data_IF_411838920969
#
_entry.id   IF_411838920969
#
_cell.length_a   1.000
_cell.length_b   1.000
_cell.length_c   1.000
_cell.angle_alpha   90.00
_cell.angle_beta   90.00
_cell.angle_gamma   90.00
#
_symmetry.space_group_name_H-M   'P 1'
#
loop_
_entity.id
_entity.type
_entity.pdbx_description
1 polymer ?
#
# COMPACT_ATOMS: atom_id res chain seq x y z
N UNK A 1 5.76 41.75 74.35
CA UNK A 1 4.96 42.87 74.25
C UNK A 1 5.91 43.34 73.10
N UNK A 2 5.02 43.89 71.90
CA UNK A 2 3.82 44.01 71.63
C UNK A 2 4.10 44.21 69.76
N UNK A 3 3.07 43.86 69.19
CA UNK A 3 2.50 44.16 67.35
C UNK A 3 3.32 44.26 66.66
N UNK A 4 3.27 43.64 65.49
CA UNK A 4 2.79 44.02 64.43
C UNK A 4 3.30 45.28 63.17
N UNK A 5 3.62 44.59 62.02
CA UNK A 5 3.20 44.06 61.17
C UNK A 5 3.89 45.05 59.15
N UNK A 6 3.80 44.67 58.58
CA UNK A 6 3.32 45.11 57.13
C UNK A 6 3.69 44.24 55.89
N UNK A 7 2.72 43.62 55.28
CA UNK A 7 2.92 43.45 53.76
C UNK A 7 3.98 43.84 53.31
N UNK A 8 4.15 42.31 52.45
CA UNK A 8 3.84 43.08 50.53
C UNK A 8 3.67 41.71 49.51
N UNK A 9 2.41 41.42 49.36
CA UNK A 9 2.25 40.60 48.37
C UNK A 9 3.14 40.38 47.15
N UNK A 10 3.73 39.01 46.79
CA UNK A 10 4.09 38.96 45.63
C UNK A 10 3.62 37.52 45.06
N UNK A 11 2.77 37.51 44.46
CA UNK A 11 2.06 36.54 43.56
C UNK A 11 3.18 36.11 42.54
N UNK A 12 3.42 34.66 43.46
CA UNK A 12 4.55 34.34 42.60
C UNK A 12 3.47 32.73 41.59
N UNK A 13 3.74 32.71 40.17
CA UNK A 13 3.05 31.94 39.10
C UNK A 13 2.45 30.83 40.05
N UNK A 14 1.16 30.37 39.42
CA UNK A 14 0.62 28.97 39.00
C UNK A 14 1.16 28.42 37.98
N UNK A 15 2.43 27.48 38.46
CA UNK A 15 2.62 26.98 37.29
C UNK A 15 1.55 26.20 36.65
N UNK A 16 0.50 26.33 35.86
CA UNK A 16 -0.25 25.45 35.15
C UNK A 16 0.60 24.60 34.28
N UNK A 17 0.59 22.93 35.00
CA UNK A 17 1.04 22.00 34.25
C UNK A 17 0.36 21.81 33.26
N UNK A 18 0.47 22.66 31.78
CA UNK A 18 -0.27 22.34 30.92
C UNK A 18 0.37 21.31 30.37
N UNK A 19 -0.41 20.12 30.34
CA UNK A 19 0.16 18.49 29.95
C UNK A 19 0.21 19.02 28.14
N UNK A 20 1.34 18.18 28.11
CA UNK A 20 1.65 18.10 26.84
C UNK A 20 1.10 16.79 25.80
N UNK A 21 -0.22 17.16 25.32
CA UNK A 21 -1.21 16.12 24.97
C UNK A 21 -0.25 15.75 23.61
N UNK A 22 0.14 15.18 23.60
CA UNK A 22 0.06 14.03 21.90
C UNK A 22 0.97 14.53 21.02
N UNK A 23 2.18 14.64 21.04
CA UNK A 23 3.19 14.00 20.01
C UNK A 23 2.76 12.41 19.61
N UNK A 24 2.36 12.34 19.02
CA UNK A 24 1.78 10.62 18.30
C UNK A 24 3.54 9.91 18.28
N UNK A 25 4.07 9.84 19.40
CA UNK A 25 5.40 9.45 19.21
C UNK A 25 5.44 8.37 17.97
N UNK A 26 5.57 8.11 16.79
CA UNK A 26 5.78 6.84 16.40
C UNK A 26 6.56 5.63 16.63
N UNK A 27 5.39 4.64 17.42
CA UNK A 27 6.10 3.77 18.08
C UNK A 27 7.24 2.63 17.38
N UNK A 28 8.09 2.65 18.13
CA UNK A 28 8.81 1.68 17.06
C UNK A 28 7.90 0.07 17.14
N UNK A 29 8.68 -0.58 16.11
CA UNK A 29 7.91 -1.92 15.53
C UNK A 29 8.25 -2.51 16.43
N UNK A 30 7.05 -3.58 16.85
CA UNK A 30 7.04 -4.40 17.66
C UNK A 30 8.35 -5.39 17.35
N UNK A 31 8.55 -6.22 18.67
CA UNK A 31 9.99 -7.10 18.45
C UNK A 31 9.10 -8.60 17.33
N UNK A 32 7.69 -8.93 17.33
CA UNK A 32 7.52 -9.70 16.83
C UNK A 32 7.23 -9.31 15.13
N UNK A 33 7.24 -8.32 15.01
CA UNK A 33 7.16 -7.53 13.73
C UNK A 33 8.47 -7.73 13.14
N UNK A 34 9.68 -7.82 14.29
CA UNK A 34 10.76 -7.79 13.29
C UNK A 34 11.52 -9.01 13.28
N UNK A 35 11.05 -9.92 14.16
CA UNK A 35 11.65 -11.37 13.89
C UNK A 35 10.71 -11.63 12.68
N UNK A 36 9.56 -11.63 12.74
CA UNK A 36 8.61 -11.93 11.45
C UNK A 36 9.27 -11.79 10.23
N UNK A 37 9.29 -10.38 10.40
CA UNK A 37 10.34 -9.76 8.93
C UNK A 37 11.35 -10.60 8.85
N UNK A 38 12.37 -11.11 9.52
CA UNK A 38 13.48 -11.54 9.70
C UNK A 38 13.18 -13.11 9.20
N UNK A 39 12.45 -13.70 9.69
CA UNK A 39 11.60 -14.81 9.11
C UNK A 39 11.21 -15.09 7.60
N UNK A 40 10.99 -14.15 7.32
CA UNK A 40 10.43 -13.69 5.63
C UNK A 40 11.86 -13.67 5.09
N UNK A 41 12.41 -12.55 4.89
CA UNK A 41 14.08 -12.51 4.50
C UNK A 41 14.60 -13.94 4.55
N UNK A 42 14.85 -14.83 5.54
CA UNK A 42 15.43 -15.47 5.32
C UNK A 42 14.93 -16.84 4.22
N UNK A 43 13.63 -16.63 3.37
CA UNK A 43 13.42 -17.68 2.58
C UNK A 43 13.69 -17.46 1.47
N UNK A 44 14.53 -17.06 1.13
CA UNK A 44 15.36 -17.39 0.14
C UNK A 44 14.95 -17.57 -2.04
N UNK A 45 13.92 -18.33 -1.36
CA UNK A 45 12.89 -19.04 -2.64
C UNK A 45 11.97 -18.04 -2.59
N UNK A 46 11.70 -17.01 -1.61
CA UNK A 46 10.58 -16.03 -2.10
C UNK A 46 11.17 -14.75 -2.21
N UNK A 47 12.26 -14.37 -1.33
CA UNK A 47 12.97 -13.16 -2.11
C UNK A 47 13.26 -13.51 -3.70
N UNK A 48 14.07 -14.38 -4.43
CA UNK A 48 14.28 -14.61 -5.83
C UNK A 48 13.10 -14.22 -6.48
N UNK A 49 11.77 -15.06 -5.84
CA UNK A 49 10.63 -14.40 -6.10
C UNK A 49 10.11 -13.07 -6.66
N UNK A 50 10.58 -12.53 -5.50
CA UNK A 50 10.15 -10.82 -5.59
C UNK A 50 11.03 -9.94 -6.15
N UNK A 51 12.37 -10.43 -6.76
CA UNK A 51 12.67 -10.44 -8.14
C UNK A 51 12.32 -10.18 -9.33
N UNK A 52 11.21 -10.59 -9.52
CA UNK A 52 11.13 -10.88 -10.87
C UNK A 52 9.10 -10.07 -11.32
N UNK A 53 8.99 -9.98 -12.29
CA UNK A 53 8.30 -9.30 -12.91
C UNK A 53 6.72 -9.54 -12.43
N UNK A 54 5.74 -8.84 -11.64
CA UNK A 54 4.59 -9.86 -10.97
C UNK A 54 3.47 -10.08 -11.84
N UNK A 55 3.40 -9.33 -13.23
CA UNK A 55 2.93 -10.02 -14.41
C UNK A 55 3.27 -11.46 -14.60
N UNK A 56 4.30 -11.87 -14.63
CA UNK A 56 5.38 -13.06 -15.20
C UNK A 56 4.86 -14.39 -14.46
N UNK A 57 4.07 -13.80 -13.14
CA UNK A 57 3.99 -15.06 -11.68
C UNK A 57 2.08 -14.93 -12.03
N UNK A 58 1.63 -13.75 -12.15
CA UNK A 58 -0.29 -14.25 -12.23
C UNK A 58 -0.49 -15.44 -12.55
N UNK A 59 -1.31 -16.28 -11.89
CA UNK A 59 -2.04 -17.00 -12.18
C UNK A 59 -3.02 -17.16 -13.59
N UNK A 60 -3.08 -18.04 -13.87
CA UNK A 60 -4.16 -17.75 -15.32
C UNK A 60 -5.87 -17.83 -14.43
N UNK A 61 -6.45 -16.55 -15.04
CA UNK A 61 -7.86 -16.09 -14.72
C UNK A 61 -8.87 -17.09 -13.82
N UNK A 62 -8.61 -17.51 -12.92
CA UNK A 62 -9.03 -18.62 -12.03
C UNK A 62 -9.74 -18.04 -10.50
N UNK A 63 -11.31 -17.06 -10.71
CA UNK A 63 -12.03 -16.59 -9.92
C UNK A 63 -10.78 -16.08 -8.13
N UNK A 64 -11.29 -14.91 -8.79
CA UNK A 64 -10.80 -13.85 -7.31
C UNK A 64 -10.74 -14.76 -6.44
N UNK A 65 -9.84 -15.31 -5.45
CA UNK A 65 -9.94 -15.33 -3.91
C UNK A 65 -10.63 -13.68 -3.68
N UNK A 66 -11.34 -13.92 -3.56
CA UNK A 66 -11.98 -12.45 -2.20
C UNK A 66 -11.18 -13.20 -1.20
N UNK A 67 -10.82 -11.76 -0.67
CA UNK A 67 -10.59 -11.77 0.93
C UNK A 67 -11.25 -11.69 1.84
N UNK A 68 -11.99 -13.13 1.72
CA UNK A 68 -12.36 -13.82 2.99
C UNK A 68 -12.05 -13.88 4.06
N UNK A 69 -10.81 -14.14 4.35
CA UNK A 69 -9.93 -13.92 5.45
C UNK A 69 -9.99 -12.27 6.28
N UNK A 70 -9.77 -12.67 7.73
CA UNK A 70 -9.30 -11.73 8.28
C UNK A 70 -8.24 -10.90 8.20
N UNK A 71 -7.91 -9.29 8.77
CA UNK A 71 -6.69 -8.83 8.52
C UNK A 71 -5.79 -9.50 9.73
N UNK A 72 -4.40 -9.74 9.15
CA UNK A 72 -3.62 -10.06 10.61
C UNK A 72 -3.27 -9.33 11.69
N UNK A 73 -3.83 -9.05 13.00
CA UNK A 73 -3.74 -8.39 13.67
C UNK A 73 -2.33 -8.62 14.40
N UNK A 74 -2.26 -7.40 15.27
CA UNK A 74 -0.95 -7.23 16.29
C UNK A 74 -1.05 -8.40 16.95
N UNK A 75 0.55 -9.29 17.35
CA UNK A 75 0.06 -11.00 17.99
C UNK A 75 0.20 -12.29 17.55
N UNK A 76 -0.70 -11.97 16.07
CA UNK A 76 -0.66 -13.09 15.26
C UNK A 76 0.02 -13.09 13.95
N UNK A 77 1.14 -11.97 13.64
CA UNK A 77 1.95 -12.20 12.43
C UNK A 77 3.12 -13.51 12.46
N UNK A 78 2.99 -14.04 13.81
CA UNK A 78 3.98 -15.75 13.74
C UNK A 78 2.89 -16.68 12.79
N UNK A 79 1.36 -16.72 13.13
CA UNK A 79 0.28 -17.57 13.12
C UNK A 79 0.03 -17.18 11.12
N UNK A 80 0.37 -15.57 10.73
CA UNK A 80 -0.16 -15.39 9.42
C UNK A 80 0.83 -15.96 8.58
N UNK A 81 2.19 -15.88 9.09
CA UNK A 81 3.49 -16.22 8.75
C UNK A 81 3.61 -17.63 8.28
N UNK A 82 2.61 -18.39 9.40
CA UNK A 82 2.89 -19.93 9.19
C UNK A 82 1.67 -20.66 8.18
N UNK A 83 0.62 -19.77 8.14
CA UNK A 83 -0.46 -20.00 7.12
C UNK A 83 -0.37 -19.55 5.97
N UNK A 84 0.74 -18.31 5.87
CA UNK A 84 1.11 -18.05 3.95
C UNK A 84 2.16 -19.15 3.80
N UNK A 85 3.18 -19.69 4.99
CA UNK A 85 3.88 -20.84 4.51
C UNK A 85 3.24 -22.01 3.79
N UNK A 86 2.14 -22.50 4.09
CA UNK A 86 0.98 -23.13 3.53
C UNK A 86 -0.01 -22.84 2.55
N UNK A 87 0.52 -21.83 1.61
CA UNK A 87 0.05 -21.19 0.43
C UNK A 87 -1.18 -20.55 0.92
N UNK A 88 -1.79 -20.04 1.89
CA UNK A 88 -2.53 -19.29 2.21
C UNK A 88 -2.41 -17.64 1.45
N UNK A 89 -3.14 -17.38 0.81
CA UNK A 89 -2.82 -16.46 -0.11
C UNK A 89 -3.11 -15.03 0.69
N UNK A 90 -4.71 -14.90 1.63
CA UNK A 90 -4.60 -14.23 1.89
C UNK A 90 -4.00 -13.85 3.50
N UNK A 91 -3.22 -14.84 4.17
CA UNK A 91 -2.15 -14.73 5.04
C UNK A 91 -1.45 -14.28 4.51
N UNK A 92 -0.42 -14.24 3.29
CA UNK A 92 0.61 -13.43 2.70
C UNK A 92 0.25 -12.07 2.55
N UNK A 93 -0.78 -11.93 2.22
CA UNK A 93 -1.28 -10.33 1.70
C UNK A 93 -1.58 -9.74 3.06
N UNK A 94 -2.07 -9.79 4.41
CA UNK A 94 -2.63 -9.59 5.36
C UNK A 94 -1.12 -9.05 6.09
N UNK A 95 -0.41 -10.29 6.18
CA UNK A 95 0.69 -10.04 6.72
C UNK A 95 1.68 -8.86 6.06
N UNK A 96 1.52 -8.90 4.67
CA UNK A 96 2.60 -7.90 4.28
C UNK A 96 1.96 -6.52 4.98
N UNK A 97 0.97 -6.74 4.56
CA UNK A 97 -0.07 -5.10 5.10
C UNK A 97 0.44 -4.98 6.17
N UNK A 98 0.30 -5.70 7.07
CA UNK A 98 0.13 -6.02 8.37
C UNK A 98 1.88 -5.06 8.96
N UNK A 99 2.62 -5.65 7.92
CA UNK A 99 4.06 -5.10 8.01
C UNK A 99 4.16 -3.56 8.14
N UNK A 100 3.86 -3.59 6.60
CA UNK A 100 3.69 -2.07 6.65
C UNK A 100 3.34 -1.14 7.46
N UNK A 101 2.31 -1.25 7.96
CA UNK A 101 1.64 -0.81 9.04
C UNK A 101 2.63 -0.61 10.35
N UNK A 102 3.00 -1.54 10.46
CA UNK A 102 3.98 -1.84 11.71
C UNK A 102 5.35 -1.24 11.22
N UNK A 103 5.78 -0.46 10.12
CA UNK A 103 6.44 0.61 9.74
C UNK A 103 8.20 -0.75 9.57
N UNK A 104 8.24 -1.41 9.88
CA UNK A 104 9.14 -2.76 9.64
C UNK A 104 9.64 -2.64 7.83
N UNK A 105 10.99 -2.72 7.62
CA UNK A 105 11.45 -3.17 6.50
C UNK A 105 10.85 -3.22 5.96
N UNK A 106 10.92 -2.18 4.73
CA UNK A 106 9.56 -2.66 3.44
C UNK A 106 10.10 -4.26 2.28
N UNK A 107 11.48 -4.33 2.27
CA UNK A 107 11.80 -5.98 1.84
C UNK A 107 10.50 -6.76 2.45
N UNK A 108 10.52 -7.34 3.33
CA UNK A 108 9.56 -8.45 4.19
C UNK A 108 8.24 -8.38 3.39
N UNK A 109 7.57 -6.90 3.12
CA UNK A 109 6.26 -7.01 2.66
C UNK A 109 6.53 -6.92 1.37
N UNK A 110 7.41 -6.21 0.43
CA UNK A 110 7.76 -6.74 -0.64
C UNK A 110 7.58 -8.35 -1.26
N UNK A 111 8.63 -8.56 -0.52
CA UNK A 111 8.23 -10.57 -0.49
C UNK A 111 6.88 -11.34 -0.20
N UNK A 112 6.52 -10.91 0.51
CA UNK A 112 5.22 -11.05 0.73
C UNK A 112 4.02 -10.83 0.17
N UNK A 113 3.93 -9.48 -0.38
CA UNK A 113 3.08 -9.04 -1.87
C UNK A 113 3.34 -10.01 -3.00
N UNK A 114 4.62 -10.13 -3.29
CA UNK A 114 5.34 -10.99 -4.73
C UNK A 114 4.33 -12.57 -4.17
N UNK A 115 4.25 -13.01 -2.92
CA UNK A 115 4.05 -14.18 -2.92
C UNK A 115 2.56 -14.20 -2.78
N UNK A 116 1.44 -14.08 -2.40
CA UNK A 116 0.55 -13.33 -2.44
C UNK A 116 0.09 -13.68 -4.15
N UNK A 117 0.52 -12.48 -5.09
CA UNK A 117 0.50 -12.12 -6.38
C UNK A 117 0.64 -14.03 -7.12
N UNK A 118 1.70 -14.39 -7.05
CA UNK A 118 1.74 -15.73 -7.20
C UNK A 118 0.56 -16.53 -6.78
N UNK A 119 -0.11 -16.57 -5.92
CA UNK A 119 -0.67 -17.37 -5.12
C UNK A 119 -2.22 -16.54 -5.45
N UNK A 120 -2.47 -15.54 -6.57
CA UNK A 120 -3.65 -15.21 -7.30
C UNK A 120 -4.28 -14.18 -6.93
N UNK A 121 -3.70 -13.92 -5.50
CA UNK A 121 -4.64 -12.13 -5.23
C UNK A 121 -3.87 -11.08 -5.48
N UNK A 122 -4.87 -10.49 -6.82
CA UNK A 122 -4.52 -9.80 -7.54
C UNK A 122 -3.97 -8.18 -7.09
N UNK A 123 -4.38 -7.69 -5.70
CA UNK A 123 -3.81 -6.63 -5.16
C UNK A 123 -2.60 -7.02 -4.41
N UNK A 124 -2.43 -8.05 -4.36
CA UNK A 124 -0.35 -8.07 -4.13
C UNK A 124 0.37 -8.21 -5.37
N UNK A 125 -0.36 -8.20 -6.28
CA UNK A 125 0.52 -7.70 -7.84
C UNK A 125 0.20 -6.47 -7.42
N UNK A 126 -0.67 -5.72 -7.69
CA UNK A 126 -0.80 -4.49 -7.72
C UNK A 126 0.44 -3.61 -6.28
N UNK A 127 0.13 -3.73 -5.40
CA UNK A 127 1.55 -3.39 -4.26
C UNK A 127 2.90 -3.81 -4.42
N UNK A 128 3.01 -4.66 -5.43
CA UNK A 128 4.16 -5.29 -5.33
C UNK A 128 4.57 -4.54 -6.64
N UNK A 129 3.89 -4.33 -7.73
CA UNK A 129 3.90 -3.02 -8.99
C UNK A 129 4.73 -2.13 -8.28
N UNK A 130 3.27 -1.21 -7.36
CA UNK A 130 3.34 -0.32 -6.98
C UNK A 130 4.78 0.32 -7.01
N UNK A 131 5.37 -0.56 -5.28
CA UNK A 131 6.93 -0.48 -4.93
C UNK A 131 7.92 -0.87 -5.61
N UNK A 132 7.59 -1.63 -6.87
CA UNK A 132 8.73 -1.64 -7.98
C UNK A 132 8.64 -0.28 -8.96
N UNK A 133 7.76 0.67 -8.97
CA UNK A 133 8.04 1.68 -10.05
C UNK A 133 7.76 3.05 -8.92
N UNK A 134 7.95 2.94 -7.80
CA UNK A 134 8.70 3.85 -6.90
C UNK A 134 9.87 3.90 -6.42
N UNK A 135 9.99 2.61 -6.86
CA UNK A 135 12.23 2.28 -6.49
C UNK A 135 12.56 3.13 -7.56
N UNK A 136 12.18 2.56 -8.92
CA UNK A 136 12.52 2.38 -10.31
C UNK A 136 11.86 3.43 -11.14
N UNK A 137 11.16 4.37 -11.03
CA UNK A 137 9.93 5.23 -11.99
C UNK A 137 10.66 5.16 -13.38
N UNK A 138 11.70 5.60 -13.73
CA UNK A 138 12.03 6.16 -15.12
C UNK A 138 12.83 4.93 -15.88
N UNK A 139 13.15 3.54 -15.10
CA UNK A 139 13.27 2.26 -16.09
C UNK A 139 12.39 2.00 -16.77
N UNK A 140 12.61 1.18 -18.07
CA UNK A 140 11.59 1.26 -18.90
C UNK A 140 11.05 0.12 -19.34
N UNK A 141 11.96 -0.97 -18.62
CA UNK A 141 11.57 -2.33 -18.00
C UNK A 141 10.48 -2.98 -16.88
N UNK A 142 10.98 -1.94 -15.73
CA UNK A 142 10.10 -1.71 -14.89
C UNK A 142 8.55 -0.58 -15.30
N UNK A 143 8.83 0.05 -16.15
CA UNK A 143 7.13 0.46 -16.56
C UNK A 143 6.62 -0.35 -17.13
N UNK A 144 7.05 -1.00 -17.99
CA UNK A 144 6.86 -1.96 -19.17
C UNK A 144 6.05 -3.37 -17.75
N UNK A 145 6.99 -3.87 -16.98
CA UNK A 145 6.08 -4.78 -16.12
C UNK A 145 5.35 -4.31 -15.34
N UNK A 146 5.70 -2.55 -14.87
CA UNK A 146 4.06 -2.32 -14.07
C UNK A 146 3.19 -2.04 -14.77
N UNK A 147 2.92 -1.65 -15.87
CA UNK A 147 2.01 -1.49 -16.59
C UNK A 147 1.15 -2.94 -16.94
N UNK A 148 2.04 -4.15 -17.18
CA UNK A 148 1.23 -4.91 -17.61
C UNK A 148 0.48 -5.89 -16.37
N UNK A 149 1.26 -5.78 -15.43
CA UNK A 149 0.51 -6.07 -13.82
C UNK A 149 -0.58 -5.04 -13.67
N UNK A 150 -0.63 -3.90 -14.00
CA UNK A 150 -1.91 -3.10 -13.45
C UNK A 150 -3.22 -3.54 -14.25
N UNK A 151 -2.98 -3.99 -15.79
CA UNK A 151 -3.73 -4.45 -16.86
C UNK A 151 -4.43 -5.66 -16.43
N UNK A 152 -3.34 -6.81 -16.10
CA UNK A 152 -3.86 -8.23 -15.68
C UNK A 152 -4.64 -7.91 -14.44
N UNK A 153 -4.19 -7.41 -13.27
CA UNK A 153 -4.76 -7.26 -11.49
C UNK A 153 -6.06 -6.19 -12.16
N UNK A 154 -6.61 -5.61 -12.96
CA UNK A 154 -7.61 -4.36 -13.24
C UNK A 154 -8.47 -5.84 -14.02
N UNK A 155 -8.27 -6.53 -14.67
CA UNK A 155 -8.74 -7.45 -15.45
C UNK A 155 -9.63 -8.59 -14.59
N UNK A 156 -8.83 -8.67 -13.64
CA UNK A 156 -8.94 -9.39 -12.24
C UNK A 156 -10.04 -8.34 -11.42
N UNK A 157 -10.34 -7.41 -11.77
CA UNK A 157 -11.58 -6.79 -10.86
C UNK A 157 -10.56 -6.10 -9.63
N UNK A 158 -9.23 -5.74 -9.59
CA UNK A 158 -9.14 -5.04 -8.26
C UNK A 158 -8.65 -3.33 -8.54
N UNK A 159 -9.09 -3.13 -7.87
CA UNK A 159 -9.93 -1.17 -7.82
C UNK A 159 -8.50 -0.70 -8.21
N UNK A 160 -7.48 -0.53 -6.84
CA UNK A 160 -6.86 0.26 -7.51
C UNK A 160 -5.45 -0.29 -8.36
N UNK A 161 -5.35 -1.40 -9.13
CA UNK A 161 -4.65 -2.07 -10.61
C UNK A 161 -5.27 -0.88 -11.83
N UNK A 162 -6.92 -0.90 -12.13
CA UNK A 162 -7.84 -0.16 -12.24
C UNK A 162 -7.36 1.50 -12.68
N UNK A 163 -7.37 2.01 -11.10
CA UNK A 163 -6.69 3.45 -11.11
C UNK A 163 -5.01 3.81 -11.47
N UNK A 164 -4.33 2.79 -11.29
CA UNK A 164 -3.08 2.44 -11.84
C UNK A 164 -2.68 2.25 -13.39
N UNK A 165 -3.49 1.38 -13.56
CA UNK A 165 -3.42 1.22 -15.55
C UNK A 165 -3.87 2.15 -16.21
N UNK A 166 -4.59 2.92 -15.65
CA UNK A 166 -5.45 4.54 -16.11
C UNK A 166 -4.31 5.49 -16.36
N UNK A 167 -3.76 5.22 -15.05
CA UNK A 167 -2.51 6.75 -14.51
C UNK A 167 -1.16 6.10 -16.63
N UNK A 168 -1.18 4.95 -16.18
CA UNK A 168 -0.03 4.42 -17.25
C UNK A 168 -0.27 4.72 -18.66
N UNK A 169 -1.43 4.14 -18.73
CA UNK A 169 -2.15 4.59 -20.41
C UNK A 169 -2.27 6.04 -20.18
N UNK A 170 -3.23 6.41 -19.68
CA UNK A 170 -2.97 8.29 -19.84
C UNK A 170 -1.57 8.99 -20.23
N UNK A 171 -0.43 8.34 -19.60
CA UNK A 171 0.40 9.14 -19.69
C UNK A 171 1.96 8.42 -20.25
N UNK A 172 1.46 7.30 -21.26
CA UNK A 172 2.37 6.36 -21.97
C UNK A 172 3.42 5.77 -20.74
N UNK A 173 3.37 5.32 -19.72
CA UNK A 173 4.39 4.87 -18.67
C UNK A 173 4.33 3.00 -19.14
N UNK A 174 5.23 2.88 -20.00
CA UNK A 174 5.65 1.11 -20.27
C UNK A 174 4.82 0.95 -21.38
N UNK A 175 3.75 1.60 -21.68
CA UNK A 175 2.56 1.36 -22.70
C UNK A 175 2.57 2.31 -23.82
N UNK A 176 2.03 1.98 -24.94
CA UNK A 176 1.50 3.71 -25.41
C UNK A 176 0.15 4.05 -24.87
N UNK A 177 0.58 5.41 -24.85
CA UNK A 177 -0.35 6.58 -24.17
C UNK A 177 -1.80 6.30 -25.01
N UNK A 178 -2.90 5.70 -24.02
CA UNK A 178 -4.01 6.54 -24.58
C UNK A 178 -4.98 6.62 -23.76
N UNK A 179 -5.32 7.42 -23.83
CA UNK A 179 -6.35 8.31 -22.73
C UNK A 179 -7.73 7.97 -23.14
N UNK A 180 -8.17 7.58 -23.87
CA UNK A 180 -9.54 6.94 -24.00
C UNK A 180 -9.65 5.76 -23.26
N UNK A 181 -9.27 4.98 -23.33
CA UNK A 181 -8.56 3.61 -22.58
C UNK A 181 -8.77 3.55 -21.34
N UNK A 182 -7.48 4.53 -20.69
CA UNK A 182 -7.65 5.05 -19.77
C UNK A 182 -9.24 5.80 -18.70
N UNK A 183 -9.72 6.45 -19.39
CA UNK A 183 -10.90 7.15 -18.94
C UNK A 183 -11.89 5.79 -18.69
N UNK A 184 -11.78 4.73 -20.14
CA UNK A 184 -12.55 3.50 -19.62
C UNK A 184 -12.77 2.76 -18.37
N UNK A 185 -11.23 2.62 -18.27
CA UNK A 185 -11.16 1.48 -17.28
C UNK A 185 -11.05 2.24 -15.94
N UNK A 186 -10.71 3.63 -15.26
CA UNK A 186 -11.37 4.23 -14.53
C UNK A 186 -12.93 4.00 -13.71
N UNK A 187 -13.54 3.35 -14.60
CA UNK A 187 -14.73 2.85 -14.27
C UNK A 187 -15.20 1.64 -13.16
N UNK A 188 -13.90 0.71 -13.19
CA UNK A 188 -14.10 -0.04 -12.38
C UNK A 188 -13.25 -0.01 -11.48
N UNK A 189 -12.34 0.56 -10.93
CA UNK A 189 -12.06 1.63 -9.98
C UNK A 189 -12.92 1.88 -8.86
N UNK A 190 -14.50 1.88 -9.05
CA UNK A 190 -15.31 2.47 -7.61
C UNK A 190 -16.02 1.01 -7.66
N UNK A 191 -15.30 -0.30 -8.05
CA UNK A 191 -16.30 -1.38 -7.88
C UNK A 191 -16.70 -1.71 -6.62
N UNK A 192 -16.39 -1.01 -5.12
CA UNK A 192 -16.74 -0.63 -4.28
C UNK A 192 -17.64 -0.10 -3.84
N UNK A 193 -17.27 0.75 -4.57
CA UNK A 193 -18.52 2.50 -4.17
C UNK A 193 -17.69 3.81 -4.48
N UNK A 194 -18.35 4.69 -3.92
CA UNK A 194 -17.56 5.95 -4.55
C UNK A 194 -16.89 6.49 -3.58
N UNK A 195 -16.76 6.20 -2.24
CA UNK A 195 -15.92 6.45 -1.13
C UNK A 195 -14.70 5.38 -1.33
N UNK A 196 -14.71 4.65 -1.72
CA UNK A 196 -13.56 3.61 -1.72
C UNK A 196 -12.08 4.28 -2.27
N UNK A 197 -10.79 4.04 -1.17
CA UNK A 197 -9.19 5.36 -1.84
C UNK A 197 -9.60 4.91 -3.69
N UNK A 198 -9.32 3.70 -3.92
CA UNK A 198 -9.37 3.51 -5.44
C UNK A 198 -10.15 4.27 -6.54
N UNK A 199 -11.56 5.07 -5.76
CA UNK A 199 -12.58 4.99 -6.70
C UNK A 199 -12.23 6.83 -6.60
N UNK A 200 -11.85 7.36 -5.20
CA UNK A 200 -11.86 8.48 -5.32
C UNK A 200 -10.29 9.59 -6.08
N UNK A 201 -9.34 8.60 -5.99
CA UNK A 201 -7.87 9.05 -6.69
C UNK A 201 -8.21 8.75 -8.18
N UNK A 202 -8.76 7.59 -8.73
CA UNK A 202 -9.70 7.51 -10.14
C UNK A 202 -10.40 8.42 -10.61
N UNK A 203 -11.47 9.28 -9.72
CA UNK A 203 -11.98 10.26 -10.22
C UNK A 203 -11.39 11.40 -10.62
N UNK A 204 -10.11 11.85 -9.51
CA UNK A 204 -9.36 12.86 -10.09
C UNK A 204 -8.64 12.54 -11.27
N UNK A 205 -8.03 11.29 -11.29
CA UNK A 205 -7.01 11.23 -11.80
C UNK A 205 -8.44 11.40 -13.55
N UNK A 206 -9.76 11.01 -13.63
CA UNK A 206 -10.49 11.09 -14.61
C UNK A 206 -10.38 12.94 -14.78
N UNK A 207 -11.18 13.67 -14.04
CA UNK A 207 -10.68 15.26 -14.13
C UNK A 207 -9.60 14.94 -14.75
N UNK A 208 -8.68 14.81 -14.33
CA UNK A 208 -6.80 15.93 -14.81
C UNK A 208 -6.81 15.25 -16.43
N UNK A 209 -7.30 13.83 -16.20
CA UNK A 209 -7.56 13.48 -18.33
C UNK A 209 -8.39 14.50 -19.09
N UNK A 210 -9.82 15.14 -18.20
CA UNK A 210 -10.33 15.15 -19.17
C UNK A 210 -9.68 16.65 -19.31
N UNK A 211 -9.67 17.44 -18.11
CA UNK A 211 -8.86 18.69 -18.75
C UNK A 211 -7.83 18.74 -19.55
N UNK A 212 -6.62 17.78 -19.24
CA UNK A 212 -5.42 17.64 -20.54
C UNK A 212 -5.60 17.98 -21.86
N UNK A 213 -7.23 16.98 -22.12
CA UNK A 213 -7.60 17.14 -23.18
C UNK A 213 -8.05 18.04 -23.76
N UNK A 214 -8.39 18.88 -22.93
CA UNK A 214 -9.40 20.06 -23.53
C UNK A 214 -8.17 21.65 -23.36
N UNK A 215 -7.24 21.08 -23.03
CA UNK A 215 -5.99 22.40 -23.01
C UNK A 215 -5.54 22.08 -24.39
N UNK A 216 -5.45 22.55 -25.67
CA UNK A 216 -4.63 22.36 -26.76
C UNK A 216 -3.32 23.05 -26.39
N UNK A 217 -2.38 22.18 -26.33
CA UNK A 217 -0.93 22.37 -26.49
C UNK A 217 -0.53 23.75 -27.79
N UNK A 218 -0.15 25.21 -26.66
CA UNK A 218 0.23 25.84 -27.32
C UNK A 218 1.56 25.83 -28.30
#
# INVERSE_FOLDING_TARGET
MTRSGCAWRRLGAVVTLLSLAGLATAQPPSKEALAVSGQVLDRGDWRALALRCPASLMPQVQSLVYLGRKQCEPGQMQSCLAECAQNDAGACYWLAEALQEAHVASHASVVLFQRACQLGIASGCTNRAAGLFEERRDDVEVQACAARTYDKACQADDPWACTMQALHLSRGLGVRQDRQQALKVLEKSCKYGPEDPACTYGQRLKATIVNDAASPTE
#
